data_IF_648645041125
#
_entry.id   IF_648645041125
#
_cell.length_a   1.000
_cell.length_b   1.000
_cell.length_c   1.000
_cell.angle_alpha   90.00
_cell.angle_beta   90.00
_cell.angle_gamma   90.00
#
_symmetry.space_group_name_H-M   'P 1'
#
loop_
_entity.id
_entity.type
_entity.pdbx_description
1 polymer ?
#
# COMPACT_ATOMS: atom_id res chain seq x y z
N UNK A 1 -13.22 -9.54 1.61
CA UNK A 1 -13.51 -10.49 0.49
C UNK A 1 -15.51 -10.91 0.90
N UNK A 2 -15.52 -12.05 1.57
CA UNK A 2 -16.86 -12.49 1.58
C UNK A 2 -18.03 -11.27 1.80
N UNK A 3 -17.43 -10.46 2.17
CA UNK A 3 -18.98 -9.54 2.12
C UNK A 3 -18.67 -7.83 1.35
N UNK A 4 -17.54 -8.13 0.78
CA UNK A 4 -16.99 -6.83 -0.04
C UNK A 4 -17.92 -6.37 -0.88
N UNK A 5 -18.90 -7.74 -1.68
CA UNK A 5 -19.50 -7.62 -2.60
C UNK A 5 -20.92 -6.93 -2.66
N UNK A 6 -21.08 -7.98 -1.05
CA UNK A 6 -22.76 -7.13 -0.16
C UNK A 6 -22.56 -5.47 0.05
N UNK A 7 -21.64 -5.44 0.45
CA UNK A 7 -21.78 -3.49 1.03
C UNK A 7 -20.65 -2.61 -0.06
N UNK A 8 -20.52 -3.48 -1.04
CA UNK A 8 -19.91 -2.66 -2.43
C UNK A 8 -18.77 -1.68 -1.61
N UNK A 9 -17.86 -2.65 -0.80
CA UNK A 9 -16.58 -1.78 -0.28
C UNK A 9 -15.52 -2.50 -0.71
N UNK A 10 -14.22 -1.73 -1.45
CA UNK A 10 -12.69 -2.67 -1.13
C UNK A 10 -12.21 -2.71 -0.35
N UNK A 11 -11.67 -3.49 0.29
CA UNK A 11 -11.36 -4.27 1.35
C UNK A 11 -9.14 -4.41 0.92
N UNK A 12 -8.70 -3.60 1.97
CA UNK A 12 -7.30 -4.13 2.15
C UNK A 12 -6.88 -4.89 3.36
N UNK A 13 -6.93 -6.84 2.94
CA UNK A 13 -6.35 -7.39 4.22
C UNK A 13 -4.73 -7.73 4.09
N UNK A 14 -4.22 -6.45 5.63
CA UNK A 14 -2.85 -6.30 5.24
C UNK A 14 -1.99 -7.68 6.01
N UNK A 15 -0.76 -8.42 5.06
CA UNK A 15 -0.49 -9.40 5.90
C UNK A 15 1.15 -9.37 5.41
N UNK A 16 1.88 -10.59 5.48
CA UNK A 16 3.35 -10.83 4.30
C UNK A 16 2.63 -11.18 2.69
N UNK A 17 1.45 -11.26 2.23
CA UNK A 17 1.17 -10.69 1.36
C UNK A 17 -0.22 -10.10 1.26
N UNK A 18 -0.52 -8.57 1.31
CA UNK A 18 -1.91 -7.91 1.21
C UNK A 18 -3.02 -8.65 0.13
N UNK A 19 -3.78 -8.59 0.70
CA UNK A 19 -4.91 -9.24 -0.19
C UNK A 19 -6.01 -8.32 -0.58
N UNK A 20 -6.43 -7.46 -1.63
CA UNK A 20 -6.89 -6.37 -1.66
C UNK A 20 -8.20 -7.29 -2.82
N UNK A 21 -9.31 -6.49 -2.15
CA UNK A 21 -10.70 -7.48 -2.82
C UNK A 21 -11.73 -6.35 -2.79
N UNK A 22 -12.44 -6.29 -4.06
CA UNK A 22 -13.63 -5.53 -4.03
C UNK A 22 -15.46 -6.73 -4.09
N UNK A 23 -14.52 -7.69 -3.97
CA UNK A 23 -15.63 -8.96 -3.62
C UNK A 23 -15.51 -9.80 -4.60
N UNK A 24 -15.69 -9.86 -6.13
CA UNK A 24 -15.43 -9.86 -7.18
C UNK A 24 -14.15 -10.39 -8.13
N UNK A 25 -13.19 -9.62 -7.33
CA UNK A 25 -11.35 -9.84 -7.52
C UNK A 25 -10.78 -10.25 -6.21
N UNK A 26 -9.78 -10.66 -6.32
CA UNK A 26 -8.78 -11.02 -5.34
C UNK A 26 -7.47 -10.80 -5.90
N UNK A 27 -6.62 -9.19 -5.30
CA UNK A 27 -5.53 -8.94 -6.12
C UNK A 27 -4.68 -9.18 -5.00
N UNK A 28 -3.35 -9.90 -4.93
CA UNK A 28 -2.22 -9.77 -4.54
C UNK A 28 -1.35 -8.98 -4.36
N UNK A 29 -0.89 -8.11 -3.52
CA UNK A 29 0.36 -7.61 -3.47
C UNK A 29 1.28 -7.93 -2.59
N UNK A 30 2.95 -8.16 -3.48
CA UNK A 30 4.06 -8.81 -2.55
C UNK A 30 5.11 -7.87 -2.07
N UNK A 31 4.79 -6.75 -2.01
CA UNK A 31 5.77 -5.61 -1.87
C UNK A 31 5.86 -5.65 -0.27
N UNK A 32 6.65 -4.98 0.29
CA UNK A 32 6.66 -4.66 1.23
C UNK A 32 7.64 -5.74 2.58
N UNK A 33 8.09 -5.50 3.38
CA UNK A 33 8.81 -6.15 4.27
C UNK A 33 7.90 -5.93 5.88
N UNK A 34 8.88 -6.85 6.60
CA UNK A 34 9.16 -6.85 8.21
C UNK A 34 8.80 -5.63 8.89
N UNK A 35 9.60 -4.52 7.84
CA UNK A 35 10.40 -3.63 8.58
C UNK A 35 9.13 -2.29 8.81
N UNK A 36 8.20 -2.44 8.10
CA UNK A 36 6.94 -1.43 7.97
C UNK A 36 6.32 -2.09 9.28
N UNK A 37 6.22 -3.24 10.13
CA UNK A 37 6.07 -3.46 11.33
C UNK A 37 5.98 -2.40 12.63
N UNK A 38 6.15 -1.11 12.30
CA UNK A 38 5.89 -0.09 13.17
C UNK A 38 4.80 0.92 12.71
N UNK A 39 5.20 1.69 14.18
CA UNK A 39 3.63 2.56 14.47
C UNK A 39 3.47 4.05 12.80
N UNK A 40 2.56 3.94 12.69
CA UNK A 40 1.90 5.07 11.72
C UNK A 40 2.19 4.69 9.90
N UNK A 41 2.48 3.43 9.21
CA UNK A 41 2.63 3.12 7.45
C UNK A 41 1.39 2.37 7.70
N UNK A 42 0.47 2.55 8.25
CA UNK A 42 -0.95 2.05 8.44
C UNK A 42 -1.71 3.42 7.88
N UNK A 43 -1.05 4.47 8.67
CA UNK A 43 -1.40 5.86 8.63
C UNK A 43 -1.44 6.51 6.85
N UNK A 44 0.08 6.21 6.56
CA UNK A 44 0.52 6.19 4.90
C UNK A 44 -0.14 5.76 4.38
N UNK A 45 -0.70 4.34 4.13
CA UNK A 45 -1.16 3.77 3.33
C UNK A 45 -2.72 4.37 3.43
N UNK A 46 -3.09 4.63 4.30
CA UNK A 46 -4.59 5.43 4.62
C UNK A 46 -4.25 6.52 3.41
N UNK A 47 -3.99 7.20 3.66
CA UNK A 47 -3.37 8.27 2.95
C UNK A 47 -3.38 8.58 1.19
N UNK A 48 -2.45 7.47 1.20
CA UNK A 48 -2.52 7.15 -0.23
C UNK A 48 -3.13 6.35 -0.71
N UNK A 49 -4.23 5.45 -0.78
CA UNK A 49 -5.37 5.18 -0.76
C UNK A 49 -6.29 6.32 -0.98
N UNK A 50 -6.70 7.09 -0.09
CA UNK A 50 -7.50 8.02 -0.46
C UNK A 50 -6.97 9.28 -1.46
N UNK A 51 -5.70 9.93 -1.64
CA UNK A 51 -4.84 10.17 -2.43
C UNK A 51 -5.32 9.51 -4.07
N UNK A 52 -5.48 8.31 -4.55
CA UNK A 52 -5.46 7.69 -5.53
C UNK A 52 -6.96 6.95 -5.85
N UNK A 53 -7.95 7.51 -4.25
CA UNK A 53 -9.40 7.45 -4.86
C UNK A 53 -9.63 8.58 -5.70
N UNK A 54 -9.15 9.66 -5.90
CA UNK A 54 -9.80 10.93 -6.94
C UNK A 54 -9.20 10.63 -8.85
N UNK A 55 -8.74 9.69 -8.70
CA UNK A 55 -8.10 8.64 -10.04
C UNK A 55 -8.47 7.89 -10.83
N UNK A 56 -9.32 7.16 -10.07
CA UNK A 56 -9.87 5.59 -10.37
C UNK A 56 -10.87 4.86 -9.46
N UNK A 57 -11.40 3.84 -9.63
CA UNK A 57 -12.08 2.94 -8.90
C UNK A 57 -11.54 2.47 -7.36
N UNK A 58 -12.32 2.34 -6.19
CA UNK A 58 -11.42 2.09 -4.83
C UNK A 58 -11.08 0.98 -5.07
N UNK A 59 -11.35 -0.25 -5.95
CA UNK A 59 -10.14 -1.13 -5.97
C UNK A 59 -9.01 -0.76 -6.79
N UNK A 60 -8.55 0.17 -7.62
CA UNK A 60 -7.43 0.40 -8.31
C UNK A 60 -6.70 1.67 -7.39
N UNK A 61 -7.47 2.36 -6.66
CA UNK A 61 -6.95 3.36 -5.82
C UNK A 61 -6.41 2.62 -4.46
N UNK A 62 -6.97 1.50 -3.99
CA UNK A 62 -6.21 0.19 -2.65
C UNK A 62 -5.53 -0.14 -3.14
N UNK A 63 -5.52 -0.76 -4.82
CA UNK A 63 -4.18 -1.47 -5.39
C UNK A 63 -3.02 -0.72 -5.57
N UNK A 64 -2.73 0.50 -6.13
CA UNK A 64 -2.08 1.77 -6.58
C UNK A 64 -1.39 2.16 -4.95
N UNK A 65 -2.72 2.52 -4.53
CA UNK A 65 -1.96 2.85 -2.50
C UNK A 65 -0.99 1.65 -1.80
N UNK A 66 -1.73 0.68 -2.37
CA UNK A 66 -0.84 -0.57 -1.26
C UNK A 66 0.56 -0.87 -1.69
N UNK A 67 0.41 -0.70 -3.24
CA UNK A 67 1.76 -1.72 -3.97
C UNK A 67 2.83 -0.34 -3.36
N UNK A 68 2.16 1.40 -3.90
CA UNK A 68 3.46 1.61 -3.67
C UNK A 68 3.81 1.83 -2.13
N UNK A 69 3.13 1.78 -0.69
CA UNK A 69 3.17 1.87 -0.04
C UNK A 69 4.46 0.91 0.72
N UNK A 70 3.58 -0.53 0.08
CA UNK A 70 5.02 -1.72 -0.08
C UNK A 70 6.31 -1.12 -0.91
N UNK A 71 6.76 -0.52 -1.84
CA UNK A 71 7.27 -0.06 -2.57
C UNK A 71 8.40 1.04 -1.61
N UNK A 72 7.93 1.97 -1.01
CA UNK A 72 8.56 3.09 -0.32
C UNK A 72 8.58 2.14 1.47
N UNK A 73 8.32 1.08 1.25
CA UNK A 73 8.79 0.34 2.73
C UNK A 73 10.00 -0.41 2.16
N UNK A 74 10.11 -0.81 0.84
CA UNK A 74 11.26 -1.67 0.49
C UNK A 74 12.57 -0.93 0.21
N UNK A 75 12.25 -0.02 -0.33
CA UNK A 75 13.24 1.11 -1.02
C UNK A 75 13.97 1.69 0.58
N UNK A 76 12.91 2.16 1.66
CA UNK A 76 13.41 2.45 3.28
C UNK A 76 14.34 1.14 3.52
N UNK A 77 14.02 0.31 3.52
CA UNK A 77 14.70 -0.81 3.90
C UNK A 77 15.82 -1.43 3.41
N UNK A 78 16.22 -1.27 1.91
CA UNK A 78 17.73 -1.11 1.25
C UNK A 78 18.41 0.46 1.88
N UNK A 79 17.56 1.30 2.25
CA UNK A 79 18.81 2.10 2.15
C UNK A 79 19.00 2.39 4.09
N UNK A 80 17.95 1.85 4.75
CA UNK A 80 18.17 1.88 5.99
C UNK A 80 18.45 0.93 7.35
N UNK A 81 17.96 -0.36 6.34
CA UNK A 81 17.97 -1.77 7.28
C UNK A 81 16.49 -2.02 7.86
N UNK A 82 16.07 -2.80 8.36
CA UNK A 82 14.92 -3.35 8.94
C UNK A 82 13.96 -1.89 9.98
N UNK A 83 15.04 -1.45 10.79
CA UNK A 83 14.24 -0.68 12.13
C UNK A 83 14.20 0.87 11.51
N UNK A 84 13.51 1.19 10.56
CA UNK A 84 13.27 2.17 10.08
C UNK A 84 11.79 2.97 10.37
N UNK A 85 11.54 4.18 10.48
CA UNK A 85 10.41 4.91 11.43
C UNK A 85 9.56 4.97 10.23
N UNK A 86 8.01 5.09 10.25
CA UNK A 86 7.19 5.62 9.21
C UNK A 86 7.32 7.21 8.74
N UNK A 87 8.14 8.07 9.58
CA UNK A 87 8.81 9.14 8.54
C UNK A 87 9.80 8.87 7.95
N UNK A 88 10.56 8.17 7.88
CA UNK A 88 11.53 7.81 7.01
C UNK A 88 10.95 7.10 5.79
N UNK A 89 9.72 6.72 5.50
CA UNK A 89 9.10 6.22 4.74
C UNK A 89 8.31 7.38 3.83
N UNK A 90 7.80 8.19 4.49
CA UNK A 90 6.81 9.28 3.72
C UNK A 90 8.14 10.34 3.04
N UNK A 91 9.20 10.82 3.56
CA UNK A 91 10.16 11.33 2.93
C UNK A 91 10.69 10.38 1.35
N UNK A 92 10.64 9.45 1.53
CA UNK A 92 10.82 8.30 0.30
C UNK A 92 9.24 7.88 -0.38
N UNK A 93 8.05 8.72 -0.51
CA UNK A 93 7.37 8.69 -1.21
C UNK A 93 7.38 9.31 -2.50
N UNK A 94 7.91 10.53 -2.45
CA UNK A 94 8.06 11.15 -4.08
C UNK A 94 8.98 10.74 -4.59
N UNK A 95 10.85 10.18 -4.46
CA UNK A 95 10.96 9.01 -5.17
C UNK A 95 10.91 7.17 -5.69
N UNK A 96 9.42 7.36 -4.65
CA UNK A 96 9.19 5.58 -4.99
C UNK A 96 8.35 6.19 -6.23
N UNK A 97 7.47 7.17 -5.78
CA UNK A 97 6.18 7.24 -7.10
C UNK A 97 6.77 7.56 -8.26
N UNK A 98 8.24 8.07 -8.44
CA UNK A 98 8.72 8.71 -10.10
C UNK A 98 9.49 7.15 -10.37
N UNK A 99 9.72 6.47 -9.56
CA UNK A 99 9.90 4.35 -9.81
C UNK A 99 8.41 4.29 -10.38
N UNK A 100 7.79 4.19 -9.61
CA UNK A 100 6.47 3.50 -10.36
C UNK A 100 5.66 4.29 -11.54
N UNK A 101 6.21 5.34 -12.07
CA UNK A 101 6.03 5.82 -13.66
C UNK A 101 6.63 5.30 -14.51
N UNK A 102 7.43 4.57 -14.18
CA UNK A 102 8.27 4.01 -15.18
C UNK A 102 7.63 2.76 -16.38
N UNK A 103 6.31 1.99 -15.80
CA UNK A 103 5.72 1.33 -16.07
C UNK A 103 4.63 1.54 -15.97
#
# INVERSE_FOLDING_TARGET
MINSEKYQISIVSKGEVDLISDGNKVIKNFTGNAGMTTGGTGDILAGLIAAFAAKGTILEAACAGTFLNGIVGDTTAKEMGMNFRSSDMLERIPKSLKFCEKF
#
